data_IF_151959126508
#
_entry.id   IF_151959126508
#
_cell.length_a   1.000
_cell.length_b   1.000
_cell.length_c   1.000
_cell.angle_alpha   90.00
_cell.angle_beta   90.00
_cell.angle_gamma   90.00
#
_symmetry.space_group_name_H-M   'P 1'
#
loop_
_entity.id
_entity.type
_entity.pdbx_description
1 polymer ?
#
# COMPACT_ATOMS: atom_id res chain seq x y z
N UNK A 1 -8.06 -14.21 11.14
CA UNK A 1 -8.18 -13.11 9.15
C UNK A 1 -8.34 -14.68 8.45
N UNK A 2 -9.07 -15.38 8.35
CA UNK A 2 -8.72 -16.81 7.12
C UNK A 2 -8.83 -16.01 5.69
N UNK A 3 -8.00 -16.76 4.87
CA UNK A 3 -8.10 -16.27 3.14
C UNK A 3 -9.04 -15.49 2.56
N UNK A 4 -10.49 -16.01 3.01
CA UNK A 4 -11.40 -15.82 2.11
C UNK A 4 -11.79 -14.06 2.83
N UNK A 5 -11.48 -13.79 4.34
CA UNK A 5 -11.95 -12.85 4.71
C UNK A 5 -10.76 -11.42 4.37
N UNK A 6 -9.51 -12.04 3.95
CA UNK A 6 -9.22 -10.81 3.16
C UNK A 6 -9.12 -10.64 2.14
N UNK A 7 -9.56 -11.03 1.50
CA UNK A 7 -9.88 -11.08 -0.37
C UNK A 7 -11.25 -10.22 -0.33
N UNK A 8 -12.40 -10.41 0.84
CA UNK A 8 -13.74 -9.70 0.85
C UNK A 8 -13.36 -8.33 1.61
N UNK A 9 -12.61 -8.30 2.35
CA UNK A 9 -11.68 -6.50 3.22
C UNK A 9 -10.84 -6.28 1.92
N UNK A 10 -9.95 -6.86 1.42
CA UNK A 10 -9.56 -6.09 0.44
C UNK A 10 -9.72 -5.90 -1.07
N UNK A 11 -11.20 -6.53 -1.55
CA UNK A 11 -11.80 -5.97 -2.94
C UNK A 11 -12.81 -4.54 -2.12
N UNK A 12 -13.32 -4.77 -0.71
CA UNK A 12 -14.22 -3.84 -0.53
C UNK A 12 -13.56 -2.81 -0.23
N UNK A 13 -11.99 -2.68 0.31
CA UNK A 13 -10.91 -1.29 -0.11
C UNK A 13 -10.70 -0.51 -1.05
N UNK A 14 -11.31 -1.37 -1.75
CA UNK A 14 -10.57 -1.03 -3.36
C UNK A 14 -11.49 -0.98 -4.26
N UNK A 15 -12.97 -0.72 -4.24
CA UNK A 15 -14.35 -0.58 -4.54
C UNK A 15 -14.08 0.97 -5.80
N UNK A 16 -13.71 1.50 -5.48
CA UNK A 16 -13.65 3.35 -5.38
C UNK A 16 -12.78 2.94 -7.11
N UNK A 17 -13.64 3.37 -8.35
CA UNK A 17 -12.44 3.16 -9.46
C UNK A 17 -11.34 4.47 -9.75
N UNK A 18 -10.91 5.67 -8.90
CA UNK A 18 -9.79 6.01 -8.83
C UNK A 18 -8.92 5.17 -7.69
N UNK A 19 -9.19 4.62 -6.98
CA UNK A 19 -8.08 3.73 -6.09
C UNK A 19 -7.78 2.55 -7.02
N UNK A 20 -8.59 2.18 -7.67
CA UNK A 20 -8.68 0.87 -8.50
C UNK A 20 -7.32 0.97 -9.43
N UNK A 21 -7.60 2.32 -10.07
CA UNK A 21 -6.42 2.69 -11.23
C UNK A 21 -5.26 2.85 -10.63
N UNK A 22 -5.36 4.01 -9.49
CA UNK A 22 -4.19 4.43 -9.25
C UNK A 22 -3.18 3.21 -8.44
N UNK A 23 -3.69 2.06 -8.04
CA UNK A 23 -3.24 0.95 -7.86
C UNK A 23 -2.79 0.02 -8.67
N UNK A 24 -3.39 -0.16 -9.31
CA UNK A 24 -2.42 -0.68 -10.94
C UNK A 24 -1.67 -0.39 -11.40
N UNK A 25 -1.59 1.38 -10.98
CA UNK A 25 -0.35 1.72 -11.90
C UNK A 25 0.49 1.76 -10.75
N UNK A 26 0.32 2.08 -9.59
CA UNK A 26 1.55 2.40 -8.37
C UNK A 26 2.16 1.13 -7.77
N UNK A 27 1.49 0.33 -7.65
CA UNK A 27 1.71 -1.00 -7.11
C UNK A 27 2.93 -1.21 -7.79
N UNK A 28 2.59 -1.36 -8.86
CA UNK A 28 3.93 -1.94 -9.92
C UNK A 28 5.10 -1.08 -10.11
N UNK A 29 4.60 -0.08 -10.16
CA UNK A 29 5.68 1.48 -10.07
C UNK A 29 6.98 0.92 -8.58
N UNK A 30 5.87 1.14 -7.47
CA UNK A 30 6.86 0.60 -6.30
C UNK A 30 7.79 -0.55 -6.01
N UNK A 31 6.83 -1.83 -6.88
CA UNK A 31 7.51 -3.02 -6.74
C UNK A 31 9.27 -2.80 -7.59
N UNK A 32 8.75 -2.07 -8.93
CA UNK A 32 9.95 -2.45 -9.61
C UNK A 32 10.80 -1.20 -9.34
N UNK A 33 10.60 -0.45 -8.50
CA UNK A 33 11.70 0.74 -8.06
C UNK A 33 12.11 -0.27 -7.31
N UNK A 34 11.89 -1.06 -6.01
CA UNK A 34 12.57 -1.65 -4.96
C UNK A 34 13.70 -2.52 -5.98
N UNK A 35 12.78 -3.19 -6.90
CA UNK A 35 13.61 -4.12 -7.55
C UNK A 35 14.93 -3.39 -8.02
N UNK A 36 14.80 -1.98 -8.95
CA UNK A 36 15.61 -1.30 -9.45
C UNK A 36 16.90 -0.57 -8.06
N UNK A 37 16.22 -0.74 -6.97
CA UNK A 37 17.26 0.22 -5.90
C UNK A 37 18.40 -1.55 -5.37
N UNK A 38 17.33 -2.73 -5.37
CA UNK A 38 18.12 -3.81 -5.58
C UNK A 38 19.30 -4.40 -6.72
N UNK A 39 18.93 -3.69 -7.70
CA UNK A 39 20.48 -3.49 -8.55
C UNK A 39 21.26 -2.76 -9.09
N UNK A 40 21.10 -1.67 -7.98
CA UNK A 40 22.29 -0.96 -7.80
C UNK A 40 21.66 0.92 -8.59
N UNK A 41 20.65 0.87 -8.86
CA UNK A 41 19.88 2.02 -10.00
C UNK A 41 19.10 2.79 -8.93
N UNK A 42 19.83 3.35 -8.25
CA UNK A 42 19.32 4.19 -7.10
C UNK A 42 18.44 5.22 -7.35
N UNK A 43 19.19 6.27 -7.88
CA UNK A 43 17.65 7.18 -8.88
C UNK A 43 16.45 6.90 -9.08
N UNK A 44 16.18 5.95 -10.22
CA UNK A 44 15.50 5.73 -10.61
C UNK A 44 14.52 4.36 -9.80
N UNK A 45 14.99 4.12 -9.07
CA UNK A 45 14.41 3.07 -8.00
C UNK A 45 13.77 3.55 -6.92
N UNK A 46 14.49 5.29 -5.88
CA UNK A 46 13.97 5.78 -5.22
C UNK A 46 12.86 6.55 -5.88
N UNK A 47 12.99 7.01 -7.22
CA UNK A 47 12.05 7.49 -8.11
C UNK A 47 10.45 7.12 -7.66
N UNK A 48 11.09 5.60 -8.41
CA UNK A 48 9.63 5.13 -8.85
C UNK A 48 8.97 4.73 -7.32
N UNK A 49 9.46 4.05 -6.67
CA UNK A 49 9.15 3.32 -5.13
C UNK A 49 8.43 4.65 -4.53
N UNK A 50 8.83 5.79 -4.48
CA UNK A 50 7.99 7.49 -3.82
C UNK A 50 7.00 7.36 -4.63
N UNK A 51 7.15 7.45 -5.85
CA UNK A 51 5.93 7.96 -6.67
C UNK A 51 5.20 6.91 -6.91
N UNK A 52 5.33 5.69 -6.66
CA UNK A 52 4.21 4.55 -6.82
C UNK A 52 3.80 4.32 -5.55
N UNK A 53 4.30 4.43 -4.51
CA UNK A 53 3.76 4.19 -2.98
C UNK A 53 2.72 6.07 -2.84
N UNK A 54 3.06 7.17 -3.68
CA UNK A 54 2.32 8.07 -3.74
C UNK A 54 0.55 8.22 -4.05
N UNK A 55 1.00 7.44 -5.76
CA UNK A 55 -0.51 7.23 -6.06
C UNK A 55 -1.06 6.29 -5.70
N UNK A 56 -0.74 5.35 -4.58
CA UNK A 56 -2.02 4.59 -3.60
C UNK A 56 -2.10 5.04 -2.94
N UNK A 57 -1.27 5.98 -2.15
CA UNK A 57 -1.83 6.96 -0.48
C UNK A 57 -2.76 7.70 -1.50
N UNK A 58 -2.78 8.59 -2.89
CA UNK A 58 -3.83 9.03 -3.01
C UNK A 58 -4.93 8.28 -3.78
N UNK A 59 -4.63 7.00 -4.42
CA UNK A 59 -6.30 5.93 -4.57
C UNK A 59 -6.79 5.83 -2.88
N UNK A 60 -6.10 5.84 -1.83
CA UNK A 60 -6.67 5.46 -0.21
C UNK A 60 -7.16 6.55 0.08
N UNK A 61 -6.75 8.01 -0.35
CA UNK A 61 -7.36 9.04 0.01
C UNK A 61 -8.27 9.45 -0.82
N UNK A 62 -8.97 9.07 -1.76
CA UNK A 62 -9.76 9.25 -2.97
C UNK A 62 -11.13 8.50 -2.07
N UNK A 63 -10.62 7.19 -1.87
CA UNK A 63 -11.73 6.13 -1.12
C UNK A 63 -11.71 6.10 0.34
N UNK A 64 -10.85 6.80 0.83
CA UNK A 64 -11.39 7.85 2.21
C UNK A 64 -11.10 6.86 3.30
N UNK A 65 -10.06 6.15 2.97
CA UNK A 65 -9.52 4.52 3.65
C UNK A 65 -7.98 4.75 3.78
N UNK A 66 -7.30 3.81 4.61
CA UNK A 66 -6.01 3.98 5.12
C UNK A 66 -5.37 2.93 4.60
N UNK A 67 -3.94 3.26 3.98
CA UNK A 67 -3.52 2.56 3.33
C UNK A 67 -3.02 1.29 4.33
N UNK A 68 -2.36 0.41 3.74
CA UNK A 68 -2.60 -0.64 4.48
C UNK A 68 -1.51 -0.84 6.18
N UNK A 69 -0.38 -0.28 5.23
CA UNK A 69 0.76 -0.35 6.25
C UNK A 69 0.75 0.51 7.67
N UNK A 70 -0.11 1.21 7.30
CA UNK A 70 -0.65 2.86 8.44
C UNK A 70 -1.42 1.82 9.46
N UNK A 71 -2.49 0.90 8.94
CA UNK A 71 -3.59 -0.28 9.69
C UNK A 71 -2.89 -1.11 10.19
N UNK A 72 -1.69 -1.86 9.95
CA UNK A 72 -0.61 -2.47 10.67
C UNK A 72 0.04 -2.08 11.67
N UNK A 73 0.88 -0.88 11.17
CA UNK A 73 1.40 -0.44 12.30
C UNK A 73 0.25 0.41 13.63
N UNK A 74 -0.82 0.77 13.61
CA UNK A 74 -1.67 0.57 14.52
C UNK A 74 -2.42 -0.32 15.12
N UNK A 75 -2.43 -1.57 14.29
CA UNK A 75 -2.29 -2.83 14.81
C UNK A 75 -1.50 -3.27 16.11
N UNK A 76 0.02 -3.07 15.82
CA UNK A 76 1.09 -3.69 16.30
C UNK A 76 0.94 -2.86 17.58
N UNK A 77 0.91 -1.33 17.43
CA UNK A 77 0.79 -0.14 18.41
C UNK A 77 0.23 -0.48 19.43
N UNK A 78 -1.52 -0.72 18.96
CA UNK A 78 -2.18 -1.29 19.83
C UNK A 78 -2.12 -2.74 20.69
N UNK A 79 -1.15 -3.37 20.34
CA UNK A 79 -1.03 -5.03 20.43
C UNK A 79 -0.28 -4.65 21.90
N UNK A 80 1.05 -4.06 21.36
CA UNK A 80 1.74 -3.59 22.28
C UNK A 80 1.34 -2.61 23.74
N UNK A 81 0.38 -1.60 23.05
CA UNK A 81 -0.68 -1.18 24.61
C UNK A 81 -1.23 -2.23 25.15
N UNK A 82 -1.81 -3.43 24.62
CA UNK A 82 -3.03 -4.09 25.60
C UNK A 82 -2.01 -4.88 26.50
N UNK A 83 -0.72 -5.69 25.59
CA UNK A 83 0.08 -6.32 26.90
C UNK A 83 1.27 -6.06 28.08
N UNK A 84 0.75 -4.60 28.12
CA UNK A 84 1.32 -4.24 29.28
C UNK A 84 0.17 -3.65 30.32
#
# INVERSE_FOLDING_TARGET
>A
MSPKEFIIDYIGRHKHPVNAVLHIVGVPAAFYGIFLLLTGHLGMGITLTVAGYFLQYLGHKAQGNEVGEVTLIKHLLKKLQTSK
#
